data_IF_086764690220
#
_entry.id   IF_086764690220
#
_cell.length_a   1.000
_cell.length_b   1.000
_cell.length_c   1.000
_cell.angle_alpha   90.00
_cell.angle_beta   90.00
_cell.angle_gamma   90.00
#
_symmetry.space_group_name_H-M   'P 1'
#
loop_
_entity.id
_entity.type
_entity.pdbx_description
1 polymer ?
#
# COMPACT_ATOMS: atom_id res chain seq x y z
N UNK A 1 -1.77 4.98 14.81
CA UNK A 1 -2.00 4.58 16.64
C UNK A 1 -0.91 3.76 16.53
N UNK A 2 0.41 4.35 17.55
CA UNK A 2 1.15 3.43 17.78
C UNK A 2 1.92 2.03 17.72
N UNK A 3 2.42 1.18 17.05
CA UNK A 3 3.43 0.23 17.19
C UNK A 3 3.60 -0.36 18.84
N UNK A 4 3.76 0.51 19.68
CA UNK A 4 4.55 0.92 20.84
C UNK A 4 4.51 -0.38 21.93
N UNK A 5 5.40 -1.28 21.87
CA UNK A 5 5.92 -1.69 23.07
C UNK A 5 5.14 -3.30 23.16
N UNK A 6 5.65 -4.31 22.01
CA UNK A 6 5.74 -5.47 21.99
C UNK A 6 7.47 -5.85 21.99
N UNK A 7 7.93 -6.06 23.23
CA UNK A 7 9.11 -7.17 23.80
C UNK A 7 9.58 -8.05 22.39
N UNK A 8 10.61 -8.41 21.99
CA UNK A 8 11.12 -9.06 21.32
C UNK A 8 10.84 -10.52 21.51
N UNK A 9 10.66 -10.46 22.98
CA UNK A 9 10.36 -11.61 24.18
C UNK A 9 9.22 -12.13 23.59
N UNK A 10 8.59 -11.22 23.86
CA UNK A 10 6.82 -11.85 23.57
C UNK A 10 6.65 -11.75 22.00
N UNK A 11 7.26 -11.49 21.32
CA UNK A 11 6.85 -11.60 20.08
C UNK A 11 7.36 -13.28 19.41
N UNK A 12 8.86 -13.55 20.47
CA UNK A 12 8.69 -14.28 19.96
C UNK A 12 8.21 -16.02 20.79
N UNK A 13 7.91 -15.36 22.21
CA UNK A 13 6.84 -16.37 22.60
C UNK A 13 5.04 -16.79 21.87
N UNK A 14 4.83 -16.00 21.34
CA UNK A 14 3.78 -15.98 20.36
C UNK A 14 4.26 -16.41 19.24
N UNK A 15 5.15 -16.46 18.66
CA UNK A 15 5.95 -16.77 17.75
C UNK A 15 5.91 -18.23 17.64
N UNK A 16 6.27 -19.13 19.23
CA UNK A 16 6.44 -20.26 19.52
C UNK A 16 4.60 -20.79 19.37
N UNK A 17 3.66 -20.23 19.64
CA UNK A 17 2.37 -20.40 19.48
C UNK A 17 2.13 -21.21 18.48
N UNK A 18 2.33 -20.39 17.19
CA UNK A 18 2.09 -21.24 15.65
C UNK A 18 2.85 -22.61 15.69
N UNK A 19 3.93 -22.72 16.02
CA UNK A 19 4.45 -23.85 16.01
C UNK A 19 3.99 -25.04 16.73
N UNK A 20 3.52 -24.96 17.76
CA UNK A 20 2.79 -25.80 18.95
C UNK A 20 1.09 -26.09 18.61
N UNK A 21 0.67 -24.87 18.04
CA UNK A 21 -0.70 -24.79 17.67
C UNK A 21 -0.97 -24.55 16.20
N UNK A 22 -0.67 -25.22 15.05
CA UNK A 22 -0.73 -25.32 14.03
C UNK A 22 -2.17 -25.21 13.24
N UNK A 23 -3.15 -25.18 13.83
CA UNK A 23 -4.33 -24.75 13.90
C UNK A 23 -4.91 -23.83 13.96
N UNK A 24 -4.34 -22.37 14.21
CA UNK A 24 -4.59 -21.14 14.89
C UNK A 24 -3.95 -20.91 13.35
N UNK A 25 -4.51 -19.09 13.17
CA UNK A 25 -4.18 -18.58 12.35
C UNK A 25 -3.82 -16.89 12.76
N UNK A 26 -3.17 -16.26 13.03
CA UNK A 26 -2.83 -14.91 13.45
C UNK A 26 -4.01 -13.98 13.00
N UNK A 27 -4.63 -13.12 13.54
CA UNK A 27 -5.34 -12.18 13.41
C UNK A 27 -4.82 -10.77 12.65
N UNK A 28 -3.84 -11.01 13.89
CA UNK A 28 -3.12 -9.15 13.53
C UNK A 28 -1.37 -9.74 13.27
N UNK A 29 -0.92 -8.75 12.74
CA UNK A 29 0.54 -8.54 12.51
C UNK A 29 1.50 -8.68 13.62
N UNK A 30 1.21 -8.16 14.40
CA UNK A 30 1.52 -7.71 16.31
C UNK A 30 1.51 -9.41 16.92
N UNK A 31 1.04 -10.43 16.34
CA UNK A 31 0.43 -12.05 16.95
C UNK A 31 -0.17 -11.68 18.34
N UNK A 32 -1.14 -10.63 18.61
CA UNK A 32 -1.83 -10.73 19.74
C UNK A 32 -3.10 -11.08 19.90
N UNK A 33 -3.57 -11.56 18.59
CA UNK A 33 -5.21 -12.14 18.18
C UNK A 33 -4.52 -13.04 17.14
N UNK A 34 -5.33 -14.48 17.78
CA UNK A 34 -5.12 -15.99 16.58
C UNK A 34 -6.79 -16.12 16.71
N UNK A 35 -7.17 -17.00 15.67
CA UNK A 35 -7.74 -17.75 15.49
C UNK A 35 -7.41 -18.75 15.22
N UNK A 36 -8.20 -20.33 15.27
CA UNK A 36 -7.94 -21.63 15.29
C UNK A 36 -9.25 -22.24 15.98
N UNK A 37 -8.75 -23.55 15.34
CA UNK A 37 -9.75 -24.52 16.56
C UNK A 37 -8.87 -25.68 17.43
N UNK A 38 -8.86 -25.94 18.45
CA UNK A 38 -8.85 -26.88 19.44
C UNK A 38 -9.26 -28.37 19.02
N UNK A 39 -8.56 -29.49 19.12
CA UNK A 39 -9.43 -30.27 18.69
C UNK A 39 -9.87 -30.87 20.37
N UNK A 40 -11.13 -31.62 20.85
CA UNK A 40 -11.66 -31.84 22.00
C UNK A 40 -11.37 -33.24 21.86
N UNK A 41 -11.17 -34.10 22.55
CA UNK A 41 -11.35 -35.40 22.15
C UNK A 41 -11.82 -35.90 20.26
N UNK A 42 -12.65 -36.03 19.83
CA UNK A 42 -13.59 -36.17 18.10
C UNK A 42 -13.96 -34.83 17.50
N UNK A 43 -13.83 -33.77 18.41
CA UNK A 43 -14.46 -32.56 17.90
C UNK A 43 -13.38 -31.31 17.93
N UNK A 44 -13.19 -30.49 16.61
CA UNK A 44 -12.90 -29.30 16.32
C UNK A 44 -13.53 -28.59 17.19
N UNK A 45 -13.39 -27.48 18.17
CA UNK A 45 -13.98 -26.21 19.14
C UNK A 45 -13.10 -25.21 18.63
N UNK A 46 -13.81 -23.75 17.70
CA UNK A 46 -13.47 -23.05 17.17
C UNK A 46 -12.80 -22.19 17.92
N UNK A 47 -11.97 -21.54 18.44
CA UNK A 47 -10.80 -20.88 19.43
C UNK A 47 -10.79 -19.32 18.60
N UNK A 48 -11.20 -18.47 19.36
CA UNK A 48 -10.56 -17.06 19.25
C UNK A 48 -9.28 -16.59 20.38
N UNK A 49 -8.27 -17.17 20.18
CA UNK A 49 -7.03 -16.10 21.70
C UNK A 49 -6.60 -14.82 21.36
N UNK A 50 -7.15 -14.21 22.64
CA UNK A 50 -6.25 -12.81 22.79
C UNK A 50 -5.43 -12.95 23.31
N UNK A 51 -3.59 -12.59 22.96
CA UNK A 51 -2.79 -12.64 24.32
C UNK A 51 -2.86 -11.15 25.12
N UNK A 52 -2.87 -10.93 25.66
CA UNK A 52 -2.73 -9.85 26.41
C UNK A 52 -0.88 -9.36 26.07
N UNK A 53 -0.85 -8.31 26.55
CA UNK A 53 0.55 -7.25 26.83
C UNK A 53 0.92 -7.72 28.04
N UNK A 54 1.98 -7.25 28.70
CA UNK A 54 2.98 -7.10 30.02
C UNK A 54 1.87 -7.06 31.19
N UNK A 55 0.56 -6.64 31.05
CA UNK A 55 -0.03 -6.61 31.91
C UNK A 55 -1.85 -6.95 31.97
N UNK A 56 -1.94 -8.10 30.65
CA UNK A 56 -2.66 -8.66 30.26
C UNK A 56 -2.74 -10.18 30.17
N UNK A 57 -4.04 -11.22 30.56
CA UNK A 57 -3.99 -12.46 30.67
C UNK A 57 -4.06 -12.91 29.08
N UNK A 58 -3.88 -13.88 29.06
CA UNK A 58 -4.00 -14.31 27.82
C UNK A 58 -5.69 -14.78 27.85
N UNK A 59 -6.52 -14.96 26.90
CA UNK A 59 -8.25 -14.29 27.23
C UNK A 59 -8.45 -15.88 25.43
N UNK A 60 -9.57 -16.72 26.03
CA UNK A 60 -9.67 -17.68 25.45
C UNK A 60 -11.39 -17.38 25.08
N UNK A 61 -11.83 -17.32 23.59
CA UNK A 61 -13.33 -17.40 24.13
C UNK A 61 -13.85 -18.48 22.40
N UNK A 62 -15.06 -18.68 22.99
CA UNK A 62 -15.42 -19.50 21.38
C UNK A 62 -16.86 -19.34 21.31
N UNK A 63 -17.34 -19.39 19.68
CA UNK A 63 -18.77 -19.08 19.47
C UNK A 63 -19.34 -19.77 19.65
N UNK A 64 -19.24 -20.55 19.88
CA UNK A 64 -20.41 -21.96 20.16
C UNK A 64 -20.82 -22.60 21.90
N UNK A 65 -19.91 -21.72 22.59
CA UNK A 65 -20.36 -22.08 23.83
C UNK A 65 -20.53 -22.97 24.61
N UNK A 66 -19.52 -24.32 23.74
CA UNK A 66 -18.96 -25.51 24.07
C UNK A 66 -18.10 -25.10 25.39
N UNK A 67 -16.51 -24.20 24.86
CA UNK A 67 -15.71 -23.94 25.92
C UNK A 67 -16.25 -23.33 26.95
N UNK A 68 -17.41 -22.34 26.91
CA UNK A 68 -17.42 -21.85 28.23
C UNK A 68 -18.21 -22.71 28.87
N UNK A 69 -18.80 -23.87 28.70
CA UNK A 69 -19.67 -24.58 29.30
C UNK A 69 -18.77 -25.85 30.00
N UNK A 70 -17.31 -26.21 28.79
CA UNK A 70 -15.70 -26.99 29.79
C UNK A 70 -15.45 -26.38 30.73
N UNK A 71 -15.63 -24.77 30.20
CA UNK A 71 -14.45 -23.89 31.41
C UNK A 71 -15.40 -23.83 32.72
N UNK A 72 -16.76 -23.73 33.04
CA UNK A 72 -17.29 -24.16 33.65
C UNK A 72 -17.44 -24.95 34.72
N UNK A 73 -17.67 -26.74 34.26
CA UNK A 73 -17.09 -27.40 34.84
C UNK A 73 -15.52 -27.42 35.46
N UNK A 74 -14.94 -27.02 34.66
CA UNK A 74 -13.31 -27.61 35.25
C UNK A 74 -12.87 -26.75 36.36
N UNK A 75 -13.48 -25.24 36.47
CA UNK A 75 -13.50 -24.41 37.58
C UNK A 75 -14.30 -25.01 38.78
N UNK A 76 -15.44 -25.87 38.44
CA UNK A 76 -16.50 -26.47 39.99
C UNK A 76 -15.17 -27.64 40.06
N UNK A 77 -15.13 -28.12 38.64
CA UNK A 77 -13.56 -29.94 39.68
C UNK A 77 -12.46 -29.47 39.95
N UNK A 78 -11.84 -28.38 39.39
CA UNK A 78 -10.60 -27.92 39.89
C UNK A 78 -10.39 -26.46 39.77
N UNK A 79 -10.87 -25.58 40.40
CA UNK A 79 -10.87 -24.35 40.59
C UNK A 79 -9.08 -23.79 40.47
N UNK A 80 -8.59 -24.52 41.74
CA UNK A 80 -6.53 -24.17 41.85
C UNK A 80 -6.20 -24.13 40.43
N UNK A 81 -6.38 -25.16 39.62
CA UNK A 81 -6.00 -25.60 38.35
C UNK A 81 -6.63 -24.69 37.41
N UNK A 82 -7.66 -24.11 37.34
CA UNK A 82 -8.01 -22.76 36.25
C UNK A 82 -7.23 -21.44 36.83
N UNK A 83 -7.07 -21.12 38.08
CA UNK A 83 -6.17 -19.97 38.83
C UNK A 83 -4.55 -20.25 37.89
N UNK A 84 -4.31 -21.61 38.25
CA UNK A 84 -2.81 -21.74 37.80
C UNK A 84 -3.03 -21.06 36.07
N UNK A 85 -3.95 -21.77 35.01
CA UNK A 85 -3.78 -21.39 33.98
C UNK A 85 -4.24 -19.76 33.33
N UNK A 86 -5.00 -19.14 33.94
CA UNK A 86 -5.16 -17.86 34.39
C UNK A 86 -3.96 -16.99 34.45
N UNK A 87 -3.19 -17.38 35.18
CA UNK A 87 -1.99 -16.60 35.38
C UNK A 87 -0.74 -16.84 34.35
N UNK A 88 -0.66 -17.71 33.62
CA UNK A 88 0.08 -17.60 32.72
C UNK A 88 0.25 -17.43 31.63
N UNK A 89 1.11 -16.45 31.06
CA UNK A 89 1.46 -15.47 29.93
C UNK A 89 2.18 -15.93 28.74
N UNK A 90 2.04 -16.88 28.75
CA UNK A 90 2.84 -17.70 27.55
C UNK A 90 1.52 -18.30 26.94
N UNK A 91 1.10 -17.89 25.89
CA UNK A 91 0.27 -18.46 24.90
C UNK A 91 0.04 -19.87 25.15
N UNK A 92 1.04 -20.22 24.02
CA UNK A 92 1.83 -22.07 24.02
C UNK A 92 1.16 -22.79 25.41
N UNK A 93 1.86 -22.30 26.47
CA UNK A 93 1.94 -22.73 27.58
C UNK A 93 0.37 -23.28 28.39
N UNK A 94 -0.20 -21.78 27.94
CA UNK A 94 -1.98 -21.84 28.51
C UNK A 94 -2.33 -22.43 27.45
N UNK A 95 -2.70 -22.28 26.25
CA UNK A 95 -3.46 -23.96 25.04
C UNK A 95 -2.77 -24.98 25.83
N UNK A 96 -1.95 -25.32 25.92
CA UNK A 96 -1.37 -26.70 26.47
C UNK A 96 -1.51 -26.92 27.40
N UNK A 97 -1.49 -26.23 28.81
CA UNK A 97 -2.23 -26.94 30.14
C UNK A 97 -3.85 -27.07 29.89
N UNK A 98 -4.37 -25.31 29.27
CA UNK A 98 -5.60 -26.09 29.10
C UNK A 98 -6.43 -27.49 28.58
N UNK A 99 -5.75 -27.51 27.27
CA UNK A 99 -5.71 -28.57 26.13
C UNK A 99 -5.91 -29.77 27.13
N UNK A 100 -4.95 -30.09 28.34
CA UNK A 100 -4.62 -31.22 29.11
C UNK A 100 -5.58 -31.61 29.57
N UNK A 101 -6.25 -30.21 30.66
CA UNK A 101 -7.25 -29.99 31.49
C UNK A 101 -7.99 -30.52 31.32
N UNK A 102 -8.82 -29.81 30.06
CA UNK A 102 -10.12 -29.75 29.33
C UNK A 102 -10.01 -31.38 28.65
N UNK A 103 -9.50 -32.35 28.87
CA UNK A 103 -8.92 -33.46 27.90
C UNK A 103 -9.26 -34.57 29.27
N UNK A 104 -8.71 -34.46 30.51
CA UNK A 104 -8.80 -35.41 31.31
C UNK A 104 -10.39 -35.03 31.88
N UNK A 105 -10.96 -33.74 32.07
CA UNK A 105 -12.29 -33.78 32.27
C UNK A 105 -13.16 -34.54 31.60
N UNK A 106 -13.15 -34.65 30.45
CA UNK A 106 -13.67 -35.32 29.08
C UNK A 106 -13.79 -36.84 29.40
N UNK A 107 -12.48 -37.19 29.64
CA UNK A 107 -12.02 -38.49 30.04
C UNK A 107 -12.57 -38.71 31.17
N UNK A 108 -12.70 -38.69 32.06
CA UNK A 108 -12.92 -38.92 33.53
C UNK A 108 -14.86 -38.73 33.54
N UNK A 109 -15.30 -37.91 33.26
CA UNK A 109 -16.63 -37.78 33.26
C UNK A 109 -17.52 -38.80 31.80
N UNK A 110 -17.81 -39.99 32.08
CA UNK A 110 -18.17 -40.34 30.92
C UNK A 110 -19.18 -40.05 30.20
N UNK A 111 -18.69 -39.78 28.84
CA UNK A 111 -19.49 -39.53 27.65
C UNK A 111 -19.92 -40.57 27.12
N UNK A 112 -20.59 -41.05 27.68
CA UNK A 112 -21.73 -42.22 27.08
C UNK A 112 -22.76 -42.29 27.60
N UNK A 113 -23.64 -40.73 27.22
CA UNK A 113 -25.22 -40.85 27.02
C UNK A 113 -25.25 -39.49 26.22
N UNK A 114 -25.73 -39.55 25.22
CA UNK A 114 -27.37 -38.53 24.62
C UNK A 114 -26.79 -37.54 23.66
N UNK A 115 -25.44 -37.83 23.08
CA UNK A 115 -25.17 -36.71 21.51
C UNK A 115 -24.81 -37.50 20.64
N UNK A 116 -26.05 -37.52 20.09
CA UNK A 116 -26.40 -38.30 18.68
C UNK A 116 -25.35 -37.30 17.82
N UNK A 117 -24.51 -38.39 17.30
CA UNK A 117 -23.90 -38.30 15.84
C UNK A 117 -24.64 -37.80 15.01
N UNK A 118 -24.81 -36.39 15.01
CA UNK A 118 -25.32 -35.17 13.68
C UNK A 118 -23.40 -35.33 12.85
N UNK A 119 -22.80 -36.72 12.64
CA UNK A 119 -21.85 -36.76 11.44
C UNK A 119 -22.44 -36.10 10.41
N UNK A 120 -22.83 -35.02 9.83
CA UNK A 120 -22.43 -34.37 8.10
C UNK A 120 -22.39 -33.11 7.90
N UNK A 121 -20.99 -33.35 7.78
CA UNK A 121 -20.52 -32.69 6.48
C UNK A 121 -20.69 -30.83 6.33
N UNK A 122 -19.82 -30.46 7.63
CA UNK A 122 -19.17 -29.16 7.70
C UNK A 122 -17.38 -29.14 7.51
N UNK A 123 -17.02 -30.17 7.80
CA UNK A 123 -15.10 -30.26 7.60
C UNK A 123 -15.07 -30.63 6.26
N UNK A 124 -15.47 -30.81 4.96
CA UNK A 124 -15.29 -31.06 3.68
C UNK A 124 -14.52 -29.85 3.19
N UNK A 125 -15.09 -28.99 3.33
CA UNK A 125 -14.91 -27.34 2.45
C UNK A 125 -14.07 -26.44 3.27
N UNK A 126 -13.62 -26.32 4.75
CA UNK A 126 -12.66 -25.29 5.45
C UNK A 126 -11.30 -26.04 5.50
N UNK A 127 -11.40 -27.28 5.33
CA UNK A 127 -9.93 -28.08 5.84
C UNK A 127 -8.89 -27.80 4.84
N UNK A 128 -9.42 -27.51 3.50
CA UNK A 128 -8.54 -26.44 2.37
C UNK A 128 -7.49 -25.31 3.09
N UNK A 129 -8.25 -24.38 3.61
CA UNK A 129 -7.55 -23.13 4.24
C UNK A 129 -6.41 -23.08 5.21
N UNK A 130 -6.70 -23.87 6.20
CA UNK A 130 -6.07 -24.55 7.75
C UNK A 130 -4.20 -24.85 6.79
N UNK A 131 -4.64 -26.06 6.17
CA UNK A 131 -3.57 -26.62 5.82
C UNK A 131 -2.45 -25.87 4.99
N UNK A 132 -3.01 -25.13 4.09
CA UNK A 132 -2.60 -24.07 3.32
C UNK A 132 -1.82 -23.04 3.96
N UNK A 133 -2.49 -22.68 5.16
CA UNK A 133 -1.82 -21.59 6.01
C UNK A 133 -0.54 -22.08 6.81
N UNK A 134 -0.96 -23.55 7.49
CA UNK A 134 0.33 -24.19 7.65
C UNK A 134 1.80 -24.70 7.38
N UNK A 135 1.46 -24.65 5.64
CA UNK A 135 2.74 -24.95 5.14
C UNK A 135 2.87 -23.52 4.72
N UNK A 136 2.16 -22.42 4.51
CA UNK A 136 2.70 -21.38 4.35
C UNK A 136 3.50 -20.72 5.75
N UNK A 137 3.06 -21.09 7.19
CA UNK A 137 3.46 -20.85 8.56
C UNK A 137 5.43 -21.60 8.36
N UNK A 138 4.91 -22.69 7.97
CA UNK A 138 6.26 -23.57 8.20
C UNK A 138 7.68 -22.95 6.97
N UNK A 139 6.76 -22.57 6.07
CA UNK A 139 7.57 -21.59 4.76
C UNK A 139 8.27 -20.62 5.76
N UNK A 140 7.11 -19.34 6.23
CA UNK A 140 7.79 -18.98 7.22
C UNK A 140 8.40 -18.44 8.30
N UNK A 141 8.76 -19.53 9.03
CA UNK A 141 9.50 -19.98 9.97
C UNK A 141 10.94 -20.56 9.33
N UNK A 142 10.72 -21.45 8.68
CA UNK A 142 12.07 -22.17 8.06
C UNK A 142 12.88 -21.30 7.00
N UNK A 143 12.22 -20.46 6.35
CA UNK A 143 12.03 -19.99 5.14
C UNK A 143 12.62 -18.91 4.90
N UNK A 144 11.61 -17.83 4.87
CA UNK A 144 11.51 -16.64 4.44
C UNK A 144 11.71 -15.72 5.69
N UNK A 145 11.84 -16.27 7.15
CA UNK A 145 12.03 -15.47 8.27
C UNK A 145 10.78 -14.51 8.49
N UNK A 146 10.15 -14.59 9.87
CA UNK A 146 9.22 -13.96 10.26
C UNK A 146 9.12 -12.27 10.89
N UNK A 147 10.48 -12.05 10.87
CA UNK A 147 10.59 -10.25 10.70
C UNK A 147 10.38 -10.34 9.19
N UNK A 148 10.40 -10.96 8.20
CA UNK A 148 9.75 -10.54 6.84
C UNK A 148 8.27 -9.87 6.95
N UNK A 149 7.55 -10.36 8.29
CA UNK A 149 6.12 -11.05 8.33
C UNK A 149 5.86 -9.01 8.67
N UNK A 150 4.53 -8.70 7.63
CA UNK A 150 4.34 -7.21 8.53
C UNK A 150 3.09 -7.37 8.67
N UNK A 151 2.11 -8.49 7.93
CA UNK A 151 0.15 -8.18 7.85
C UNK A 151 0.19 -9.82 7.65
N UNK A 152 -1.25 -10.14 8.38
CA UNK A 152 -1.93 -11.40 7.91
C UNK A 152 -3.28 -10.98 8.54
N UNK A 153 -3.47 -11.16 7.07
CA UNK A 153 -5.49 -11.34 7.40
C UNK A 153 -5.49 -12.49 6.79
N UNK A 154 -7.67 -13.06 6.95
CA UNK A 154 -7.59 -14.37 6.61
C UNK A 154 -7.28 -15.67 5.16
N UNK A 155 -7.27 -14.64 4.35
CA UNK A 155 -6.88 -14.82 3.32
C UNK A 155 -5.56 -14.00 2.71
N UNK A 156 -4.76 -13.48 3.28
CA UNK A 156 -3.76 -12.51 2.98
C UNK A 156 -2.50 -12.66 4.05
N UNK A 157 -1.27 -12.44 3.20
CA UNK A 157 -0.16 -12.44 3.96
C UNK A 157 0.59 -11.32 3.18
N UNK A 158 0.71 -10.63 3.65
CA UNK A 158 2.12 -9.26 3.33
C UNK A 158 3.16 -9.34 4.14
N UNK A 159 4.46 -9.30 3.35
CA UNK A 159 5.86 -9.83 3.61
C UNK A 159 6.35 -8.26 3.50
N UNK A 160 7.25 -7.91 3.76
CA UNK A 160 8.22 -7.09 3.94
C UNK A 160 9.78 -7.40 3.76
N UNK A 161 10.48 -6.52 3.36
CA UNK A 161 11.96 -6.33 3.00
C UNK A 161 12.20 -5.09 2.36
N UNK A 162 13.52 -4.78 3.38
CA UNK A 162 13.58 -3.34 3.09
C UNK A 162 12.30 -2.35 3.33
N UNK A 163 11.94 -1.26 2.93
CA UNK A 163 10.82 -0.58 2.51
C UNK A 163 9.83 -0.72 2.00
N UNK A 164 9.89 -2.08 1.23
CA UNK A 164 8.95 -2.66 0.29
C UNK A 164 8.46 -3.91 0.73
N UNK A 165 6.81 -3.72 0.30
CA UNK A 165 5.92 -4.80 0.45
C UNK A 165 5.52 -5.89 -0.72
N UNK A 166 5.05 -7.07 -0.43
CA UNK A 166 4.48 -7.96 -1.11
C UNK A 166 3.62 -8.67 -0.25
N UNK A 167 2.61 -8.55 -1.09
CA UNK A 167 0.99 -9.36 -0.58
C UNK A 167 0.83 -10.56 -1.54
N UNK A 168 0.64 -11.65 -1.00
CA UNK A 168 0.34 -12.86 -1.25
C UNK A 168 -1.37 -13.05 -0.73
N UNK A 169 -2.11 -13.63 -1.79
CA UNK A 169 -3.10 -14.41 -1.31
C UNK A 169 -3.21 -16.01 -1.45
N UNK A 170 -3.12 -16.30 -0.31
CA UNK A 170 -3.22 -17.62 0.48
C UNK A 170 -4.22 -18.77 -0.53
N UNK A 171 -5.55 -18.19 -0.38
CA UNK A 171 -6.36 -19.25 -1.55
C UNK A 171 -6.22 -19.01 -3.00
N UNK A 172 -5.28 -18.18 -3.57
CA UNK A 172 -5.82 -18.03 -5.02
C UNK A 172 -4.05 -18.21 -5.76
N UNK A 173 -2.85 -18.18 -4.30
CA UNK A 173 -1.87 -19.24 -4.68
C UNK A 173 -0.84 -18.11 -5.46
N UNK A 174 -1.39 -16.92 -5.33
CA UNK A 174 -0.06 -15.59 -6.03
C UNK A 174 -0.30 -14.26 -5.32
N UNK A 175 0.76 -13.44 -5.67
CA UNK A 175 1.14 -12.19 -5.44
C UNK A 175 -0.28 -11.39 -5.93
N UNK A 176 -1.04 -10.56 -5.09
CA UNK A 176 -1.85 -9.94 -5.18
C UNK A 176 -1.74 -7.96 -5.45
N UNK A 177 -0.58 -7.49 -4.63
CA UNK A 177 0.04 -6.81 -4.18
C UNK A 177 1.32 -6.31 -4.29
N UNK A 178 2.42 -5.52 -4.67
CA UNK A 178 3.58 -5.93 -4.65
C UNK A 178 3.85 -4.02 -5.07
N UNK A 179 5.31 -3.80 -4.23
CA UNK A 179 5.82 -2.27 -4.72
C UNK A 179 7.14 -2.53 -5.46
N UNK A 180 6.75 -3.38 -6.36
CA UNK A 180 7.26 -3.81 -7.57
C UNK A 180 6.27 -2.77 -8.47
N UNK A 181 7.09 -1.81 -9.62
CA UNK A 181 6.80 -1.31 -10.84
C UNK A 181 5.62 -2.23 -11.28
N UNK A 182 4.47 -2.44 -11.64
CA UNK A 182 3.67 -3.28 -12.33
C UNK A 182 3.90 -3.50 -13.25
N UNK A 183 4.22 -2.67 -14.56
CA UNK A 183 5.01 -2.76 -15.45
C UNK A 183 6.50 -3.91 -15.54
N UNK A 184 7.00 -3.87 -14.47
CA UNK A 184 7.61 -5.26 -14.15
C UNK A 184 7.22 -6.39 -13.70
N UNK A 185 5.86 -6.34 -12.83
CA UNK A 185 5.13 -7.38 -12.58
C UNK A 185 4.69 -8.24 -13.43
N UNK A 186 3.83 -7.49 -14.50
CA UNK A 186 3.56 -8.16 -15.53
C UNK A 186 4.32 -9.02 -16.58
N UNK A 187 6.01 -8.33 -16.69
CA UNK A 187 7.43 -9.28 -17.45
C UNK A 187 7.73 -10.77 -16.21
N UNK A 188 7.62 -10.61 -14.63
CA UNK A 188 7.89 -11.66 -13.84
C UNK A 188 6.62 -12.60 -13.45
N UNK A 189 6.90 -13.40 -14.62
CA UNK A 189 5.67 -14.81 -14.36
C UNK A 189 6.27 -15.72 -12.35
N UNK A 190 7.46 -15.49 -12.50
CA UNK A 190 7.68 -15.72 -10.99
C UNK A 190 6.52 -15.17 -10.14
N UNK A 191 6.19 -14.08 -10.22
CA UNK A 191 5.76 -13.29 -8.75
C UNK A 191 4.41 -13.68 -9.17
N UNK A 192 3.39 -13.68 -10.57
CA UNK A 192 2.24 -13.56 -10.86
C UNK A 192 1.35 -14.93 -9.89
N UNK A 193 1.99 -16.21 -10.50
CA UNK A 193 2.01 -17.67 -9.86
C UNK A 193 2.69 -18.23 -9.31
N UNK A 194 3.49 -17.88 -8.13
CA UNK A 194 4.42 -19.17 -7.52
C UNK A 194 3.78 -20.23 -6.84
N UNK A 195 4.56 -21.31 -7.51
CA UNK A 195 4.42 -22.78 -6.60
C UNK A 195 4.29 -22.44 -5.04
N UNK A 196 5.11 -22.04 -4.27
CA UNK A 196 5.14 -21.51 -3.23
C UNK A 196 5.77 -19.95 -2.67
N UNK A 197 5.11 -19.27 -1.23
CA UNK A 197 4.95 -18.10 -1.24
C UNK A 197 6.85 -17.96 -0.73
N UNK A 198 7.09 -19.09 -0.32
CA UNK A 198 8.46 -18.78 -0.22
C UNK A 198 9.91 -18.05 -1.27
N UNK A 199 8.96 -19.36 -2.35
CA UNK A 199 9.50 -19.15 -4.66
C UNK A 199 9.58 -17.43 -4.27
N UNK A 200 7.95 -16.98 -4.50
CA UNK A 200 7.51 -15.90 -4.52
C UNK A 200 8.40 -14.81 -4.12
N UNK A 201 8.76 -14.93 -2.58
CA UNK A 201 9.52 -13.92 -1.77
C UNK A 201 10.91 -13.54 -1.90
N UNK A 202 11.31 -14.63 -2.49
CA UNK A 202 13.00 -14.67 -3.54
C UNK A 202 13.15 -14.27 -4.18
N UNK A 203 12.15 -14.53 -5.05
CA UNK A 203 12.15 -13.53 -6.66
C UNK A 203 11.63 -11.92 -5.84
N UNK A 204 10.91 -11.97 -5.08
CA UNK A 204 10.79 -10.35 -4.90
C UNK A 204 11.98 -9.81 -4.44
N UNK A 205 12.76 -10.47 -3.32
CA UNK A 205 13.60 -9.85 -2.73
C UNK A 205 14.76 -9.58 -3.97
N UNK A 206 15.30 -10.71 -4.95
CA UNK A 206 15.95 -10.51 -5.70
C UNK A 206 15.86 -9.27 -6.75
N UNK A 207 14.07 -9.27 -7.18
CA UNK A 207 13.97 -8.01 -7.76
C UNK A 207 14.29 -6.44 -7.01
N UNK A 208 13.68 -6.71 -5.70
CA UNK A 208 14.05 -5.11 -4.96
C UNK A 208 15.37 -4.86 -4.94
N UNK A 209 16.38 -5.83 -4.86
CA UNK A 209 18.14 -5.95 -4.67
C UNK A 209 18.56 -5.28 -6.07
N UNK A 210 17.47 -5.70 -6.75
CA UNK A 210 18.06 -5.51 -8.73
C UNK A 210 17.33 -3.85 -8.98
N UNK A 211 16.42 -3.71 -8.16
CA UNK A 211 15.81 -2.37 -7.90
C UNK A 211 17.13 -1.14 -7.21
N UNK A 212 17.60 -1.63 -6.17
CA UNK A 212 18.05 -0.92 -5.14
C UNK A 212 18.97 0.28 -5.57
N UNK A 213 19.64 0.14 -6.85
CA UNK A 213 20.31 1.34 -7.18
C UNK A 213 19.37 2.73 -7.86
N UNK A 214 18.36 2.13 -8.26
CA UNK A 214 17.08 2.54 -9.33
C UNK A 214 16.70 4.01 -8.24
N UNK A 215 16.25 2.92 -6.90
CA UNK A 215 15.48 3.60 -5.38
C UNK A 215 16.60 4.85 -4.56
N UNK A 216 17.88 4.27 -4.65
CA UNK A 216 18.65 5.37 -4.03
C UNK A 216 19.05 6.36 -4.76
N UNK A 217 19.15 6.31 -6.65
CA UNK A 217 18.75 7.32 -7.45
C UNK A 217 18.31 8.59 -7.12
N UNK A 218 16.86 7.27 -7.06
CA UNK A 218 15.28 8.55 -6.67
C UNK A 218 15.48 9.43 -5.30
N UNK A 219 16.03 8.98 -4.28
CA UNK A 219 16.29 9.38 -3.08
C UNK A 219 17.20 10.83 -3.33
N UNK A 220 18.09 10.57 -3.78
CA UNK A 220 19.09 11.71 -4.15
C UNK A 220 18.20 12.79 -4.57
N UNK A 221 17.26 12.57 -5.60
CA UNK A 221 16.69 13.41 -6.22
C UNK A 221 15.36 13.86 -5.31
N UNK A 222 14.41 12.95 -4.94
CA UNK A 222 13.34 13.42 -3.77
C UNK A 222 14.04 14.51 -2.55
N UNK A 223 15.61 13.87 -2.00
CA UNK A 223 16.32 14.93 -1.16
C UNK A 223 15.95 16.34 -1.21
N UNK A 224 16.37 17.19 -2.86
CA UNK A 224 16.78 18.09 -3.16
C UNK A 224 15.83 18.53 -3.68
N UNK A 225 14.73 17.84 -4.73
CA UNK A 225 13.84 18.66 -5.36
C UNK A 225 12.39 18.21 -4.60
N UNK A 226 11.59 19.48 -4.50
CA UNK A 226 10.23 19.04 -4.24
C UNK A 226 9.41 18.39 -5.50
N UNK A 227 9.21 17.14 -4.51
CA UNK A 227 8.34 16.12 -6.04
C UNK A 227 6.52 16.57 -5.43
N UNK A 228 5.97 16.77 -6.14
CA UNK A 228 4.81 16.89 -6.09
C UNK A 228 4.03 15.84 -6.51
N UNK A 229 4.70 14.89 -6.95
CA UNK A 229 3.70 13.66 -7.35
C UNK A 229 4.73 12.81 -8.14
N UNK A 230 4.55 11.58 -7.23
CA UNK A 230 3.62 10.63 -6.79
C UNK A 230 3.47 11.21 -5.02
N UNK A 231 2.33 10.54 -4.33
CA UNK A 231 2.34 10.49 -2.96
C UNK A 231 3.30 9.41 -2.53
N UNK A 232 2.92 8.19 -3.29
CA UNK A 232 3.89 6.57 -3.45
C UNK A 232 5.41 6.78 -4.09
N UNK A 233 6.48 7.16 -3.32
CA UNK A 233 7.51 7.01 -4.07
C UNK A 233 8.17 6.21 -4.93
N UNK A 234 7.02 4.96 -4.00
CA UNK A 234 7.80 3.67 -4.80
C UNK A 234 7.84 3.65 -6.37
N UNK A 235 6.86 4.27 -6.95
CA UNK A 235 6.70 4.65 -8.78
C UNK A 235 7.89 4.76 -9.42
N UNK A 236 7.59 4.56 -10.23
CA UNK A 236 8.82 4.33 -11.41
C UNK A 236 8.78 5.88 -12.45
N UNK A 237 8.12 6.99 -11.25
CA UNK A 237 8.46 8.55 -12.49
C UNK A 237 8.59 8.91 -11.05
N UNK A 238 9.00 10.68 -10.94
CA UNK A 238 8.64 11.57 -10.57
C UNK A 238 8.22 12.94 -11.00
N UNK A 239 7.32 13.91 -10.49
CA UNK A 239 7.10 15.35 -11.04
C UNK A 239 7.47 16.21 -9.77
N UNK A 240 8.41 16.83 -10.33
CA UNK A 240 9.15 17.97 -9.71
C UNK A 240 8.70 18.92 -9.69
N UNK A 241 8.55 20.17 -9.02
CA UNK A 241 8.67 21.43 -9.31
C UNK A 241 9.80 22.15 -9.79
N UNK A 242 9.39 22.93 -10.70
CA UNK A 242 10.50 23.89 -11.37
C UNK A 242 9.76 25.56 -10.89
N UNK A 243 10.84 26.11 -11.41
CA UNK A 243 10.61 27.71 -10.81
C UNK A 243 9.51 28.58 -11.72
N UNK A 244 8.94 29.46 -12.15
CA UNK A 244 7.75 30.24 -12.80
C UNK A 244 6.92 29.43 -13.28
N UNK A 245 6.31 28.55 -12.02
CA UNK A 245 4.92 27.68 -12.34
C UNK A 245 5.15 26.35 -13.29
N UNK A 246 6.44 25.84 -13.06
CA UNK A 246 6.31 24.97 -14.14
C UNK A 246 6.67 23.22 -13.10
N UNK A 247 6.55 22.45 -14.06
CA UNK A 247 6.62 21.28 -13.34
C UNK A 247 7.45 20.21 -14.35
N UNK A 248 8.59 19.17 -14.07
CA UNK A 248 9.16 18.49 -15.07
C UNK A 248 8.38 17.14 -14.48
N UNK A 249 7.82 16.61 -15.52
CA UNK A 249 7.64 14.94 -15.11
C UNK A 249 9.08 14.50 -15.91
N UNK A 250 9.49 13.01 -15.10
CA UNK A 250 10.57 12.70 -15.45
C UNK A 250 9.67 10.87 -15.12
N UNK A 251 9.79 10.25 -16.65
CA UNK A 251 9.21 8.82 -16.31
C UNK A 251 10.71 7.54 -16.97
N UNK A 252 10.38 6.32 -15.92
CA UNK A 252 11.32 5.69 -16.36
C UNK A 252 10.35 4.73 -16.86
N UNK A 253 10.64 4.28 -17.63
CA UNK A 253 9.85 3.09 -18.84
C UNK A 253 10.60 1.97 -18.19
N UNK A 254 11.63 1.70 -17.79
CA UNK A 254 12.29 0.43 -17.65
C UNK A 254 13.16 0.56 -16.15
N UNK A 255 12.65 0.75 -14.75
CA UNK A 255 13.70 0.84 -14.10
C UNK A 255 14.57 0.07 -13.63
N UNK A 256 14.97 -1.43 -14.45
CA UNK A 256 16.21 -2.03 -13.81
C UNK A 256 16.79 -1.27 -14.92
N UNK A 257 16.75 -0.41 -15.78
CA UNK A 257 18.03 0.22 -17.08
C UNK A 257 18.21 1.77 -16.87
N UNK A 258 18.27 1.84 -15.62
CA UNK A 258 19.29 3.39 -14.92
C UNK A 258 19.92 4.11 -16.13
N UNK A 259 21.12 3.27 -17.04
CA UNK A 259 21.42 3.77 -17.86
C UNK A 259 20.84 4.52 -19.23
N UNK A 260 19.35 4.11 -19.14
CA UNK A 260 18.70 4.60 -20.61
C UNK A 260 17.99 5.86 -19.74
N UNK A 261 17.78 7.07 -20.53
CA UNK A 261 17.26 8.43 -20.08
C UNK A 261 15.94 8.19 -20.49
N UNK A 262 15.35 8.63 -19.61
CA UNK A 262 13.73 8.77 -19.11
C UNK A 262 13.29 9.48 -20.12
N UNK A 263 11.54 9.67 -20.00
CA UNK A 263 11.08 10.04 -20.91
C UNK A 263 10.99 11.65 -19.89
N UNK A 264 10.91 12.62 -20.34
CA UNK A 264 10.93 13.87 -20.16
C UNK A 264 9.69 14.70 -20.39
N UNK A 265 9.03 15.35 -19.39
CA UNK A 265 7.67 15.91 -20.20
C UNK A 265 7.53 17.72 -19.38
N UNK A 266 7.91 18.39 -19.60
CA UNK A 266 7.73 19.73 -19.41
C UNK A 266 6.03 20.13 -19.28
N UNK A 267 5.34 20.29 -17.61
CA UNK A 267 4.18 20.71 -17.55
C UNK A 267 4.26 22.24 -17.04
N UNK A 268 2.90 23.12 -16.99
CA UNK A 268 2.76 24.22 -16.51
C UNK A 268 2.45 25.43 -17.73
N UNK A 269 2.22 26.48 -17.54
CA UNK A 269 1.99 27.30 -18.32
C UNK A 269 2.99 27.21 -19.71
N UNK A 270 2.02 27.11 -21.14
CA UNK A 270 2.75 27.44 -21.71
C UNK A 270 3.42 28.48 -22.27
N UNK A 271 3.23 30.01 -22.04
CA UNK A 271 4.31 30.99 -22.01
C UNK A 271 5.26 30.95 -21.24
N UNK A 272 5.53 29.83 -20.24
CA UNK A 272 6.60 29.25 -19.67
C UNK A 272 7.31 28.40 -20.01
N UNK A 273 8.90 28.73 -19.45
CA UNK A 273 9.89 27.63 -20.01
C UNK A 273 9.92 27.32 -21.61
N UNK A 274 10.04 28.42 -22.11
CA UNK A 274 10.05 28.30 -24.01
C UNK A 274 11.54 28.06 -24.14
N UNK A 275 12.45 27.98 -23.39
CA UNK A 275 13.88 27.23 -23.75
C UNK A 275 13.89 26.19 -23.53
N UNK A 276 13.17 25.78 -21.91
CA UNK A 276 13.49 24.66 -21.71
C UNK A 276 12.28 23.56 -22.31
N UNK A 277 11.42 23.86 -23.20
CA UNK A 277 11.10 23.44 -24.33
C UNK A 277 11.26 22.90 -25.30
N UNK A 278 12.24 24.05 -25.78
CA UNK A 278 13.24 23.69 -26.58
C UNK A 278 13.96 22.49 -26.44
N UNK A 279 14.70 23.10 -25.87
CA UNK A 279 15.81 21.43 -25.51
C UNK A 279 15.00 20.35 -24.88
N UNK A 280 13.85 19.71 -24.91
CA UNK A 280 13.21 18.65 -24.64
C UNK A 280 12.81 18.15 -26.37
N UNK A 281 12.45 19.50 -27.34
CA UNK A 281 12.26 18.94 -28.11
C UNK A 281 13.43 18.68 -29.10
N UNK A 282 14.33 18.94 -29.07
CA UNK A 282 15.93 18.70 -29.86
C UNK A 282 15.67 17.23 -29.39
N UNK A 283 15.57 16.71 -28.09
CA UNK A 283 16.00 15.54 -27.77
C UNK A 283 17.97 15.15 -27.18
N UNK A 284 18.45 16.23 -27.78
CA UNK A 284 19.96 15.89 -27.88
C UNK A 284 20.49 15.60 -26.17
N UNK A 285 19.56 16.40 -25.30
CA UNK A 285 20.00 16.36 -23.68
C UNK A 285 19.95 14.57 -23.74
N UNK A 286 19.10 13.58 -23.91
CA UNK A 286 19.47 12.20 -23.93
C UNK A 286 20.65 11.50 -23.73
N UNK A 287 21.55 12.49 -25.11
CA UNK A 287 22.99 11.83 -25.32
C UNK A 287 23.74 12.24 -24.56
N UNK A 288 23.47 13.11 -23.38
CA UNK A 288 24.15 13.38 -22.13
C UNK A 288 24.04 12.33 -20.99
N UNK A 289 22.89 11.87 -21.18
CA UNK A 289 22.63 10.36 -19.99
C UNK A 289 24.11 9.48 -19.94
N UNK A 290 24.59 10.09 -18.79
CA UNK A 290 25.70 9.31 -18.12
C UNK A 290 25.32 7.20 -17.10
N UNK A 291 25.50 6.41 -17.98
CA UNK A 291 25.46 5.02 -16.81
C UNK A 291 26.29 4.87 -15.36
N UNK A 292 26.72 5.99 -14.94
CA UNK A 292 27.73 5.73 -14.01
C UNK A 292 27.29 6.96 -13.11
N UNK A 293 26.43 7.70 -13.98
CA UNK A 293 25.52 9.32 -12.86
C UNK A 293 24.19 8.93 -12.11
N UNK A 294 24.06 9.49 -11.04
CA UNK A 294 22.66 9.47 -10.28
C UNK A 294 21.76 10.00 -11.44
N UNK A 295 20.63 9.88 -10.82
CA UNK A 295 19.32 10.42 -12.11
C UNK A 295 19.44 12.28 -11.95
N UNK A 296 19.65 12.54 -10.63
CA UNK A 296 19.90 13.90 -10.34
C UNK A 296 21.19 14.91 -11.07
N UNK A 297 21.75 13.97 -10.92
CA UNK A 297 23.57 15.12 -12.00
C UNK A 297 23.46 14.75 -13.18
N UNK A 298 22.52 13.58 -13.66
CA UNK A 298 22.37 13.39 -15.06
C UNK A 298 21.25 14.48 -15.91
N UNK A 299 20.15 14.60 -14.80
CA UNK A 299 19.47 15.76 -15.92
C UNK A 299 20.11 17.40 -15.21
N UNK A 300 20.74 17.68 -14.29
CA UNK A 300 21.71 18.47 -14.57
C UNK A 300 22.27 18.71 -15.68
N UNK A 301 23.23 17.72 -15.63
CA UNK A 301 24.04 17.79 -17.02
C UNK A 301 23.38 17.83 -18.33
N UNK A 302 22.34 16.80 -18.35
CA UNK A 302 21.68 16.80 -19.92
C UNK A 302 20.86 18.25 -20.15
N UNK A 303 20.33 18.93 -19.02
CA UNK A 303 19.56 20.30 -18.88
C UNK A 303 19.85 21.66 -18.65
N UNK A 304 21.26 21.31 -18.00
CA UNK A 304 22.08 22.54 -18.05
C UNK A 304 21.25 23.63 -16.79
N UNK A 305 21.83 25.16 -16.81
CA UNK A 305 20.90 25.91 -16.05
C UNK A 305 20.02 26.32 -16.35
N UNK A 306 18.74 25.25 -17.27
CA UNK A 306 17.15 25.55 -17.36
C UNK A 306 16.70 24.12 -16.53
N UNK A 307 17.49 23.89 -16.08
CA UNK A 307 16.83 22.86 -14.64
C UNK A 307 16.94 23.48 -13.20
N UNK A 308 16.07 24.22 -13.13
CA UNK A 308 16.01 25.58 -12.16
C UNK A 308 15.09 24.30 -10.96
N UNK A 309 15.73 23.60 -10.27
CA UNK A 309 14.46 22.51 -9.14
C UNK A 309 14.32 23.78 -8.42
N UNK A 310 12.56 23.45 -7.93
CA UNK A 310 12.25 23.81 -6.22
C UNK A 310 12.64 23.22 -5.41
N UNK A 311 13.47 23.90 -4.39
CA UNK A 311 14.12 23.14 -2.89
C UNK A 311 12.60 22.46 -2.31
N UNK A 312 12.70 21.69 -1.45
CA UNK A 312 11.50 20.94 -0.88
C UNK A 312 10.90 21.98 0.42
N UNK A 313 11.84 22.64 0.78
CA UNK A 313 12.19 23.39 1.73
C UNK A 313 11.64 25.03 1.40
N UNK A 314 11.83 25.48 -0.05
CA UNK A 314 11.37 26.69 -0.70
C UNK A 314 9.85 26.70 -1.00
N UNK A 315 9.18 25.13 -1.15
CA UNK A 315 7.53 24.85 -1.86
C UNK A 315 6.77 26.08 -1.63
N UNK A 316 6.42 26.67 -0.33
CA UNK A 316 5.57 28.00 -0.35
C UNK A 316 6.20 28.95 -1.31
N UNK A 317 7.26 28.89 -1.92
CA UNK A 317 7.13 30.10 -2.98
C UNK A 317 6.98 30.02 -4.56
N UNK A 318 6.56 29.06 -4.92
CA UNK A 318 5.52 28.49 -5.93
C UNK A 318 4.23 27.93 -5.92
N UNK A 319 3.65 28.33 -6.80
CA UNK A 319 2.21 28.04 -6.83
C UNK A 319 1.72 27.48 -7.86
N UNK A 320 2.26 26.01 -7.99
CA UNK A 320 2.11 24.84 -8.57
C UNK A 320 0.80 24.76 -8.60
N UNK A 321 0.14 24.54 -7.70
CA UNK A 321 -1.04 24.01 -7.32
C UNK A 321 -2.05 24.81 -7.61
N UNK A 322 -3.26 23.89 -7.46
CA UNK A 322 -4.64 24.62 -7.47
C UNK A 322 -5.00 25.80 -6.88
N UNK A 323 -5.31 26.87 -7.59
CA UNK A 323 -5.70 28.09 -7.16
C UNK A 323 -6.52 28.09 -6.17
N UNK A 324 -7.81 27.17 -6.45
CA UNK A 324 -9.01 27.38 -6.12
C UNK A 324 -9.35 26.26 -4.37
N UNK A 325 -8.51 24.56 -5.21
CA UNK A 325 -8.22 23.41 -4.06
C UNK A 325 -7.21 23.58 -3.48
N UNK A 326 -6.23 24.24 -3.82
CA UNK A 326 -4.89 24.39 -2.80
C UNK A 326 -3.85 22.95 -3.80
N UNK A 327 -4.94 22.06 -3.68
CA UNK A 327 -4.17 20.98 -4.53
C UNK A 327 -3.38 20.47 -5.48
N UNK A 328 -2.56 20.21 -5.71
CA UNK A 328 -2.35 19.92 -6.71
C UNK A 328 -2.68 18.37 -7.66
N UNK A 329 -3.17 17.21 -7.03
CA UNK A 329 -3.64 16.70 -7.58
C UNK A 329 -5.30 16.79 -6.71
N UNK A 330 -6.34 16.36 -8.21
CA UNK A 330 -7.76 16.13 -7.51
C UNK A 330 -8.12 14.54 -8.19
N UNK A 331 -8.08 13.93 -7.78
CA UNK A 331 -8.39 12.50 -8.47
C UNK A 331 -7.61 12.38 -9.96
N UNK A 332 -7.56 11.84 -10.64
CA UNK A 332 -6.21 11.86 -11.73
C UNK A 332 -6.07 13.60 -12.80
N UNK A 333 -6.76 14.82 -11.98
CA UNK A 333 -6.93 15.81 -12.63
C UNK A 333 -5.30 16.44 -12.04
N UNK A 334 -4.79 17.22 -12.77
CA UNK A 334 -3.70 17.88 -12.84
C UNK A 334 -4.18 19.66 -12.72
N UNK A 335 -3.45 20.26 -12.56
CA UNK A 335 -3.61 21.93 -12.63
C UNK A 335 -3.39 21.86 -14.25
N UNK A 336 -4.46 21.99 -15.24
CA UNK A 336 -4.09 22.83 -16.64
C UNK A 336 -4.76 23.76 -17.60
N UNK A 337 -5.32 24.38 -16.58
CA UNK A 337 -5.79 25.96 -16.73
C UNK A 337 -4.93 26.42 -16.07
N UNK A 338 -4.92 27.49 -17.28
CA UNK A 338 -3.43 28.46 -16.12
C UNK A 338 -4.15 30.41 -16.93
N UNK A 339 -3.72 30.98 -15.93
CA UNK A 339 -3.78 32.31 -16.38
C UNK A 339 -2.85 33.23 -17.24
N UNK A 340 -2.88 33.39 -18.47
CA UNK A 340 -2.06 34.14 -19.09
C UNK A 340 -1.48 35.15 -19.26
N UNK A 341 -1.93 35.61 -17.95
CA UNK A 341 -1.43 36.87 -17.32
C UNK A 341 0.03 36.85 -16.82
N UNK A 342 1.20 37.29 -17.26
CA UNK A 342 2.70 36.82 -17.05
C UNK A 342 2.48 37.03 -15.66
N UNK A 343 2.62 38.43 -14.96
CA UNK A 343 2.55 38.21 -13.16
C UNK A 343 1.27 37.47 -12.12
N UNK A 344 0.44 36.88 -13.08
CA UNK A 344 -0.42 35.83 -11.81
C UNK A 344 0.31 34.53 -12.42
N UNK A 345 -0.06 33.71 -13.79
CA UNK A 345 -0.07 32.58 -13.86
C UNK A 345 -0.35 31.56 -13.09
N UNK A 346 -1.05 31.69 -12.29
CA UNK A 346 -1.89 30.79 -11.73
C UNK A 346 -2.52 29.44 -11.95
N UNK A 347 -2.75 28.28 -11.05
CA UNK A 347 -2.89 27.07 -12.60
C UNK A 347 -4.22 26.64 -11.47
N UNK A 348 -5.03 26.20 -12.11
CA UNK A 348 -6.52 25.26 -11.56
C UNK A 348 -6.23 24.09 -12.62
N UNK A 349 -7.13 23.66 -11.93
CA UNK A 349 -7.86 22.12 -12.25
C UNK A 349 -9.06 22.71 -13.47
N UNK A 350 -9.50 21.78 -14.67
CA UNK A 350 -10.09 22.27 -15.22
C UNK A 350 -11.80 21.54 -14.65
N UNK A 351 -11.89 20.93 -13.92
CA UNK A 351 -13.18 21.04 -12.72
C UNK A 351 -13.01 21.80 -11.75
N UNK A 352 -12.62 22.28 -10.90
CA UNK A 352 -12.64 23.86 -9.89
C UNK A 352 -12.56 24.52 -10.96
N UNK A 353 -11.97 25.58 -12.10
CA UNK A 353 -11.86 26.85 -12.80
C UNK A 353 -13.70 26.17 -12.80
N UNK A 354 -14.05 25.33 -14.14
CA UNK A 354 -15.08 25.36 -14.45
C UNK A 354 -16.53 25.49 -13.39
N UNK A 355 -15.92 24.55 -12.46
CA UNK A 355 -17.42 25.04 -11.34
C UNK A 355 -17.54 26.65 -10.65
N UNK A 356 -16.23 27.18 -10.45
CA UNK A 356 -16.11 28.55 -10.10
C UNK A 356 -16.66 29.22 -11.05
N UNK A 357 -16.35 29.23 -12.35
CA UNK A 357 -17.08 30.14 -13.30
C UNK A 357 -18.12 29.85 -14.10
N UNK A 358 -18.91 28.74 -13.30
CA UNK A 358 -20.16 28.91 -13.56
C UNK A 358 -21.09 29.56 -12.73
N UNK A 359 -20.44 29.58 -11.25
CA UNK A 359 -21.16 30.41 -10.18
C UNK A 359 -21.43 31.11 -10.39
N UNK A 360 -19.77 31.93 -10.96
CA UNK A 360 -19.51 33.27 -11.09
C UNK A 360 -20.87 33.89 -12.11
N UNK A 361 -20.76 33.35 -13.04
CA UNK A 361 -21.64 33.53 -14.18
C UNK A 361 -23.03 33.95 -13.76
N UNK A 362 -23.58 32.88 -12.90
CA UNK A 362 -24.81 32.71 -11.75
C UNK A 362 -25.29 34.13 -11.24
N UNK A 363 -23.87 34.22 -10.80
CA UNK A 363 -24.08 35.64 -9.94
C UNK A 363 -24.06 36.19 -10.44
N UNK A 364 -23.37 36.87 -11.82
CA UNK A 364 -23.79 38.38 -12.69
C UNK A 364 -24.81 38.12 -13.39
N UNK A 365 -25.27 37.17 -13.02
CA UNK A 365 -26.99 37.59 -13.45
C UNK A 365 -26.98 36.73 -15.07
N UNK A 366 -26.13 36.05 -15.24
CA UNK A 366 -25.71 35.34 -16.74
C UNK A 366 -27.26 34.32 -16.56
N UNK A 367 -27.94 33.78 -17.79
CA UNK A 367 -28.65 33.00 -17.19
C UNK A 367 -28.16 31.78 -18.34
N UNK A 368 -28.56 30.75 -18.24
CA UNK A 368 -27.93 29.21 -18.43
C UNK A 368 -27.81 29.13 -20.29
N UNK A 369 -28.99 29.95 -20.94
CA UNK A 369 -28.84 30.35 -22.36
C UNK A 369 -28.17 31.17 -22.81
N UNK A 370 -27.75 32.30 -22.45
CA UNK A 370 -26.35 33.32 -22.14
C UNK A 370 -25.01 32.57 -22.19
N UNK A 371 -24.81 31.55 -21.18
CA UNK A 371 -23.82 31.02 -21.57
C UNK A 371 -23.14 30.03 -23.14
N UNK A 372 -24.34 29.69 -23.35
CA UNK A 372 -24.54 29.34 -24.72
C UNK A 372 -24.29 29.94 -26.09
N UNK A 373 -24.79 31.24 -25.83
CA UNK A 373 -25.19 32.35 -26.84
C UNK A 373 -24.14 33.47 -26.73
N UNK A 374 -23.84 34.02 -25.77
CA UNK A 374 -22.98 34.67 -25.82
C UNK A 374 -21.04 34.92 -25.88
N UNK A 375 -20.65 33.92 -26.78
CA UNK A 375 -19.27 34.26 -27.26
C UNK A 375 -17.79 34.50 -26.47
N UNK A 376 -18.36 33.89 -24.94
CA UNK A 376 -17.43 34.42 -24.13
C UNK A 376 -16.69 32.64 -23.42
N UNK A 377 -15.97 32.27 -24.17
CA UNK A 377 -15.20 30.91 -23.71
C UNK A 377 -14.54 31.54 -22.75
N UNK A 378 -14.05 32.28 -21.87
CA UNK A 378 -13.10 32.97 -20.85
C UNK A 378 -14.42 33.37 -19.43
N UNK A 379 -13.54 33.25 -18.91
CA UNK A 379 -14.18 33.87 -16.99
C UNK A 379 -12.89 34.43 -16.37
N UNK A 380 -13.39 35.30 -15.68
CA UNK A 380 -11.95 35.95 -14.61
C UNK A 380 -11.01 35.11 -13.91
N UNK A 381 -9.94 35.40 -13.81
CA UNK A 381 -9.12 34.98 -12.98
C UNK A 381 -9.68 35.24 -11.94
N UNK A 382 -9.48 34.09 -11.21
CA UNK A 382 -10.10 34.35 -9.37
C UNK A 382 -9.03 35.35 -8.94
N UNK A 383 -7.67 35.63 -9.04
CA UNK A 383 -6.55 36.50 -8.62
C UNK A 383 -6.34 37.71 -9.05
N UNK A 384 -6.43 37.77 -10.66
CA UNK A 384 -6.20 39.45 -11.01
C UNK A 384 -7.55 39.73 -11.99
N UNK A 385 -8.62 38.74 -12.23
CA UNK A 385 -9.10 39.08 -13.04
C UNK A 385 -9.70 39.11 -14.81
N UNK A 386 -8.13 38.77 -14.72
CA UNK A 386 -8.17 38.60 -16.30
C UNK A 386 -8.46 37.46 -17.08
N UNK A 387 -8.90 37.64 -18.26
CA UNK A 387 -9.93 36.58 -19.06
C UNK A 387 -8.65 35.21 -19.06
N UNK A 388 -9.43 34.34 -18.34
CA UNK A 388 -8.96 33.00 -18.27
C UNK A 388 -9.69 31.82 -19.49
N UNK A 389 -9.44 31.43 -20.09
CA UNK A 389 -10.55 30.25 -20.71
C UNK A 389 -11.07 29.10 -20.39
N UNK A 390 -12.16 28.74 -20.64
CA UNK A 390 -13.01 27.80 -19.92
C UNK A 390 -13.00 27.12 -21.20
N UNK A 391 -11.98 25.86 -20.82
CA UNK A 391 -11.73 25.03 -21.70
C UNK A 391 -13.54 24.07 -22.27
N UNK A 392 -14.07 24.51 -23.16
CA UNK A 392 -14.86 23.39 -23.36
C UNK A 392 -14.39 22.33 -24.98
N UNK A 393 -13.82 21.48 -24.77
CA UNK A 393 -13.49 20.19 -25.46
C UNK A 393 -12.79 19.21 -24.62
N UNK A 394 -13.10 17.73 -24.49
CA UNK A 394 -12.09 16.80 -24.66
C UNK A 394 -11.52 16.70 -25.54
N UNK A 395 -10.24 16.71 -24.97
CA UNK A 395 -9.15 16.38 -26.32
C UNK A 395 -9.13 14.41 -26.12
N UNK A 396 -9.90 14.17 -26.94
CA UNK A 396 -9.27 12.72 -27.46
C UNK A 396 -8.29 12.98 -27.88
N UNK A 397 -7.39 11.56 -26.99
CA UNK A 397 -6.00 11.43 -27.40
C UNK A 397 -5.99 10.54 -28.67
N UNK A 398 -5.72 11.16 -29.94
CA UNK A 398 -5.30 10.45 -31.11
C UNK A 398 -3.56 10.02 -30.67
N UNK A 399 -3.96 8.81 -30.24
CA UNK A 399 -3.03 7.99 -30.63
C UNK A 399 -2.31 7.97 -32.25
N UNK A 400 -1.40 8.71 -32.41
CA UNK A 400 -0.44 8.16 -34.07
C UNK A 400 -0.30 7.20 -33.55
N UNK A 401 -0.83 6.03 -34.34
CA UNK A 401 -0.19 4.75 -34.28
C UNK A 401 1.23 5.25 -35.65
N UNK A 402 2.16 5.32 -35.25
CA UNK A 402 2.97 4.93 -36.51
C UNK A 402 2.99 3.49 -37.41
N UNK A 403 3.14 3.88 -38.50
CA UNK A 403 3.06 2.37 -39.31
C UNK A 403 4.51 2.02 -39.53
N UNK A 404 4.77 0.41 -39.42
CA UNK A 404 6.08 0.20 -39.31
C UNK A 404 7.05 0.25 -38.62
#
# INVERSE_FOLDING_TARGET
>A
MNLSQITETELSERKEMLLRFPNFVPIKADLTEFRGWLRLCDRNVPIFLRCGDAHREVEVTSPDGLLASLMDRLNADSPELVEKIKKMRKPSSYLHELLNALNRLVERGEYNNGFAAEGADLSSRRVSGAKTFRLILDQLISTIGVESLKEVSKNRLTLTYRDMDMTYNIIEGRVVNSSIPRELLAKTAGLYRPREVADAFTVFKDFINKLQPFYDSLKSLDSLAWVVDPSDLRRPYRRVALEDSLALQITFTDPLQLEKPPLLELLGCPSSGVGFREILRRAEWSRKWDSQQDVLDNLRMALGDELRLVRIQENSQVDITCAICYAYRLGEQIPDVFCAHRSCRRAYHIECFRSWALQWGVEQGATRAHTAVTGGSFAPCVYCEQPVAILTTAVTTTTAVVPC
#
